data_IF_388175013167
#
_entry.id   IF_388175013167
#
_cell.length_a   1.000
_cell.length_b   1.000
_cell.length_c   1.000
_cell.angle_alpha   90.00
_cell.angle_beta   90.00
_cell.angle_gamma   90.00
#
_symmetry.space_group_name_H-M   'P 1'
#
loop_
_entity.id
_entity.type
_entity.pdbx_description
1 polymer ?
#
# COMPACT_ATOMS: atom_id res chain seq x y z
N UNK A 1 15.69 -7.68 -9.07
CA UNK A 1 14.94 -6.69 -8.57
C UNK A 1 16.52 -5.83 -7.30
N UNK A 2 16.54 -4.84 -7.26
CA UNK A 2 17.26 -4.02 -6.29
C UNK A 2 16.50 -4.24 -4.67
N UNK A 3 17.45 -4.84 -4.08
CA UNK A 3 17.01 -4.91 -2.68
C UNK A 3 16.48 -3.61 -1.94
N UNK A 4 15.45 -3.76 -1.92
CA UNK A 4 14.71 -2.64 -1.36
C UNK A 4 15.59 -2.39 -0.20
N UNK A 5 15.94 -0.74 0.40
CA UNK A 5 16.47 -0.60 1.33
C UNK A 5 15.76 0.12 2.78
N UNK A 6 14.70 0.60 2.18
CA UNK A 6 13.78 1.22 3.12
C UNK A 6 11.94 0.46 2.58
N UNK A 7 10.98 0.83 3.81
CA UNK A 7 9.76 0.54 3.22
C UNK A 7 9.22 1.79 3.95
N UNK A 8 8.46 2.08 3.75
CA UNK A 8 7.23 2.88 4.18
C UNK A 8 5.97 2.89 4.49
N UNK A 9 5.60 2.93 5.71
CA UNK A 9 4.09 2.21 6.64
C UNK A 9 3.13 3.15 5.69
N UNK A 10 1.93 2.53 5.55
CA UNK A 10 0.79 2.81 5.09
C UNK A 10 0.08 4.24 5.88
N UNK A 11 0.31 4.71 6.58
CA UNK A 11 0.34 5.62 7.55
C UNK A 11 1.21 6.92 6.90
N UNK A 12 2.38 6.57 6.18
CA UNK A 12 3.32 7.65 5.82
C UNK A 12 2.71 7.55 3.93
N UNK A 13 1.94 6.07 3.63
CA UNK A 13 1.36 6.21 2.17
C UNK A 13 0.28 6.97 2.18
N UNK A 14 -1.03 7.01 3.08
CA UNK A 14 -1.81 8.06 3.30
C UNK A 14 -1.81 9.24 3.12
N UNK A 15 -0.63 9.83 4.25
CA UNK A 15 0.11 11.29 4.35
C UNK A 15 0.53 11.57 2.97
N UNK A 16 1.39 10.43 2.52
CA UNK A 16 1.94 11.10 0.84
C UNK A 16 0.67 11.63 0.14
N UNK A 17 -0.40 10.57 -0.23
CA UNK A 17 -0.95 10.29 -1.55
C UNK A 17 -2.54 11.45 -0.71
N UNK A 18 -2.48 11.99 0.17
CA UNK A 18 -3.62 12.74 0.89
C UNK A 18 -4.68 11.91 1.02
N UNK A 19 -5.01 10.90 1.09
CA UNK A 19 -5.85 9.70 1.60
C UNK A 19 -6.00 9.39 3.01
N UNK A 20 -7.28 8.78 2.93
CA UNK A 20 -7.21 8.14 4.03
C UNK A 20 -6.67 7.09 4.66
N UNK A 21 -6.25 6.15 5.78
CA UNK A 21 -5.73 5.60 5.49
C UNK A 21 -6.22 3.92 5.45
N UNK A 22 -7.22 3.69 5.54
CA UNK A 22 -8.61 2.73 5.07
C UNK A 22 -8.50 2.74 3.88
N UNK A 23 -8.62 3.50 2.79
CA UNK A 23 -8.26 3.62 1.37
C UNK A 23 -7.08 2.57 1.19
N UNK A 24 -5.95 3.09 1.50
CA UNK A 24 -4.71 2.85 1.61
C UNK A 24 -4.95 0.95 1.60
N UNK A 25 -5.19 0.56 2.63
CA UNK A 25 -4.87 -0.31 3.29
C UNK A 25 -5.89 -1.55 2.48
N UNK A 26 -7.27 -0.99 1.62
CA UNK A 26 -7.95 -1.40 1.17
C UNK A 26 -7.55 -2.08 -0.70
N UNK A 27 -6.67 -0.95 -0.93
CA UNK A 27 -5.76 -0.96 -2.05
C UNK A 27 -4.57 -1.91 -1.71
N UNK A 28 -4.23 -2.25 -0.97
CA UNK A 28 -2.83 -2.67 -0.21
C UNK A 28 -3.26 -4.20 -0.64
N UNK A 29 -4.76 -4.68 -0.35
CA UNK A 29 -5.36 -5.98 -0.62
C UNK A 29 -5.18 -6.18 -1.82
N UNK A 30 -4.85 -5.44 -2.81
CA UNK A 30 -4.63 -5.98 -4.05
C UNK A 30 -3.51 -6.14 -4.69
N UNK A 31 -2.63 -6.05 -3.60
CA UNK A 31 -1.28 -5.92 -4.23
C UNK A 31 -0.38 -7.04 -3.86
N UNK A 32 0.48 -7.63 -4.48
CA UNK A 32 0.85 -8.81 -4.17
C UNK A 32 2.56 -8.36 -3.60
N UNK A 33 3.35 -9.25 -2.77
CA UNK A 33 4.46 -8.99 -2.46
C UNK A 33 5.34 -8.65 -3.46
N UNK A 34 5.31 -9.05 -4.87
CA UNK A 34 6.07 -8.28 -6.05
C UNK A 34 5.85 -6.83 -6.31
N UNK A 35 4.85 -6.55 -5.87
CA UNK A 35 4.60 -5.67 -6.85
C UNK A 35 5.19 -3.94 -5.76
N UNK A 36 5.66 -4.61 -4.48
CA UNK A 36 6.37 -3.97 -3.33
C UNK A 36 5.20 -3.86 -2.06
N UNK A 37 3.97 -4.34 -1.85
CA UNK A 37 3.34 -4.64 -1.04
C UNK A 37 4.05 -5.45 0.44
N UNK A 38 4.28 -5.07 1.81
CA UNK A 38 5.00 -6.05 2.66
C UNK A 38 3.99 -5.69 3.61
N UNK A 39 3.87 -7.03 4.38
CA UNK A 39 3.67 -7.02 5.75
C UNK A 39 4.64 -7.10 6.28
N UNK A 40 4.90 -6.38 7.42
CA UNK A 40 5.78 -5.90 8.77
C UNK A 40 5.72 -6.46 9.84
N UNK A 41 5.84 -7.80 10.28
CA UNK A 41 5.60 -8.50 11.74
C UNK A 41 6.58 -8.60 12.64
N UNK A 42 6.13 -7.69 13.86
CA UNK A 42 7.09 -7.74 14.89
C UNK A 42 7.22 -8.67 15.60
N UNK A 43 6.51 -10.16 15.56
CA UNK A 43 5.99 -11.49 16.63
C UNK A 43 6.14 -12.43 15.22
N UNK A 44 6.65 -14.09 16.01
CA UNK A 44 5.99 -14.84 15.49
C UNK A 44 4.38 -15.40 15.53
N UNK A 45 3.77 -14.75 16.58
CA UNK A 45 2.48 -15.17 17.12
C UNK A 45 1.62 -14.97 15.27
N UNK A 46 1.24 -16.12 15.56
CA UNK A 46 0.45 -16.03 14.12
C UNK A 46 -1.05 -14.97 14.26
N UNK A 47 -1.38 -14.45 15.61
CA UNK A 47 -2.34 -13.49 15.79
C UNK A 47 -2.00 -11.85 15.86
N UNK A 48 -0.46 -11.74 16.03
CA UNK A 48 0.40 -10.39 16.03
C UNK A 48 -0.48 -9.67 15.18
N UNK A 49 -0.54 -8.50 15.19
CA UNK A 49 -0.95 -7.03 14.07
C UNK A 49 0.38 -7.22 13.11
N UNK A 50 0.01 -7.02 12.02
CA UNK A 50 1.07 -6.92 11.27
C UNK A 50 0.75 -4.96 10.81
N UNK A 51 2.14 -4.51 10.70
CA UNK A 51 2.09 -3.34 9.51
C UNK A 51 2.06 -3.43 8.87
N UNK A 52 1.32 -2.98 7.32
CA UNK A 52 1.50 -2.71 5.72
C UNK A 52 2.53 -1.81 5.96
N UNK A 53 3.44 -1.93 4.91
CA UNK A 53 4.52 -1.27 4.33
C UNK A 53 4.99 -1.40 2.88
N UNK A 54 5.44 -0.53 2.30
CA UNK A 54 5.31 -0.19 0.98
C UNK A 54 6.84 0.24 0.54
N UNK A 55 7.45 -0.79 -0.41
CA UNK A 55 8.51 -0.36 -1.08
C UNK A 55 8.75 1.30 -1.67
N UNK A 56 9.59 1.77 -2.36
CA UNK A 56 9.57 2.99 -3.45
C UNK A 56 8.49 2.46 -4.51
N UNK A 57 9.12 1.50 -4.73
CA UNK A 57 8.62 1.02 -6.43
C UNK A 57 6.59 0.47 -5.94
N UNK A 58 6.37 0.47 -4.76
CA UNK A 58 5.10 -0.03 -4.46
C UNK A 58 4.49 0.89 -4.30
N UNK A 59 4.72 2.32 -3.45
CA UNK A 59 4.46 3.15 -3.44
C UNK A 59 3.55 4.00 -4.90
N UNK A 60 4.71 3.63 -5.96
CA UNK A 60 4.32 4.67 -7.01
C UNK A 60 3.16 3.65 -7.93
N UNK A 61 3.15 2.24 -7.57
CA UNK A 61 2.04 1.30 -7.76
C UNK A 61 0.85 1.55 -7.18
N UNK A 62 0.87 1.74 -6.03
CA UNK A 62 -0.08 2.45 -4.93
C UNK A 62 -1.05 3.41 -5.56
N UNK A 63 0.33 4.61 -6.10
CA UNK A 63 -0.37 5.74 -6.98
C UNK A 63 -1.37 5.75 -8.28
N UNK A 64 -1.12 4.22 -9.06
CA UNK A 64 -1.63 4.01 -10.02
C UNK A 64 -2.96 3.47 -9.78
N UNK A 65 -2.78 2.23 -9.05
CA UNK A 65 -4.49 1.40 -8.30
C UNK A 65 -5.36 2.80 -7.72
N UNK A 66 -5.25 3.76 -6.94
CA UNK A 66 -5.46 5.00 -6.98
C UNK A 66 -6.30 5.89 -7.76
N UNK A 67 -5.64 6.30 -9.07
CA UNK A 67 -5.82 6.92 -9.99
C UNK A 67 -6.91 6.13 -10.94
N UNK A 68 -6.98 4.71 -11.35
CA UNK A 68 -7.63 3.72 -11.47
C UNK A 68 -8.62 3.89 -10.80
N UNK A 69 -8.91 3.55 -9.53
CA UNK A 69 -10.36 3.99 -8.48
C UNK A 69 -10.99 5.29 -9.22
N UNK A 70 -9.78 6.46 -9.11
CA UNK A 70 -10.81 7.45 -9.29
C UNK A 70 -11.17 7.21 -10.24
N UNK A 71 -10.71 6.93 -11.35
CA UNK A 71 -11.45 6.94 -12.99
C UNK A 71 -12.90 6.26 -13.24
N UNK A 72 -12.65 5.01 -12.34
CA UNK A 72 -14.25 4.41 -12.46
C UNK A 72 -15.35 4.98 -11.68
N UNK A 73 -15.18 5.89 -10.40
CA UNK A 73 -16.25 7.01 -10.03
C UNK A 73 -16.32 7.92 -11.02
N UNK A 74 -15.80 8.47 -11.95
CA UNK A 74 -15.61 9.70 -13.21
C UNK A 74 -16.56 8.98 -14.32
N UNK A 75 -16.60 7.63 -14.62
CA UNK A 75 -17.01 6.71 -16.03
C UNK A 75 -18.61 6.81 -15.47
N UNK A 76 -19.24 6.39 -14.09
CA UNK A 76 -20.35 6.15 -13.73
C UNK A 76 -21.24 7.58 -13.69
N UNK A 77 -20.92 8.84 -14.00
CA UNK A 77 -22.07 9.67 -13.66
C UNK A 77 -22.29 10.20 -15.51
#
# INVERSE_FOLDING_TARGET
MAAPSMVFTARFAASRLGVDIDVIEQLAEQMAPEDGCLSIINSLDETAESVTGFTRQGLDYLDELLDERRLQFVGDL
#
